data_IF_215312284100
#
_entry.id   IF_215312284100
#
_cell.length_a   1.000
_cell.length_b   1.000
_cell.length_c   1.000
_cell.angle_alpha   90.00
_cell.angle_beta   90.00
_cell.angle_gamma   90.00
#
_symmetry.space_group_name_H-M   'P 1'
#
loop_
_entity.id
_entity.type
_entity.pdbx_description
1 polymer ?
#
# COMPACT_ATOMS: atom_id res chain seq x y z
N UNK A 1 36.74 -39.89 -32.62
CA UNK A 1 37.26 -38.90 -31.49
C UNK A 1 36.09 -37.79 -31.57
N UNK A 2 35.85 -37.46 -30.06
CA UNK A 2 35.06 -36.28 -29.67
C UNK A 2 35.37 -36.01 -28.08
N UNK A 3 34.73 -34.49 -27.73
CA UNK A 3 34.72 -33.32 -28.45
C UNK A 3 35.16 -32.34 -28.14
N UNK A 4 35.22 -30.85 -28.84
CA UNK A 4 35.54 -29.64 -28.13
C UNK A 4 34.16 -29.08 -27.87
N UNK A 5 33.55 -28.99 -27.18
CA UNK A 5 32.54 -28.16 -26.70
C UNK A 5 32.56 -26.77 -26.32
N UNK A 6 31.78 -25.98 -27.14
CA UNK A 6 31.92 -24.95 -27.23
C UNK A 6 30.51 -24.02 -27.25
N UNK A 7 29.66 -24.82 -26.46
CA UNK A 7 28.12 -23.72 -26.40
C UNK A 7 27.91 -24.05 -24.45
N UNK A 8 28.53 -23.39 -24.12
CA UNK A 8 28.48 -23.57 -22.23
C UNK A 8 28.60 -22.57 -21.43
N UNK A 9 29.22 -21.49 -21.94
CA UNK A 9 29.77 -20.31 -21.05
C UNK A 9 29.31 -18.93 -21.27
N UNK A 10 27.86 -18.80 -21.81
CA UNK A 10 27.00 -17.82 -21.87
C UNK A 10 25.78 -18.08 -21.04
N UNK A 11 25.64 -19.27 -20.66
CA UNK A 11 24.45 -19.76 -19.52
C UNK A 11 24.32 -19.27 -18.27
N UNK A 12 25.44 -18.71 -17.45
CA UNK A 12 25.55 -18.66 -16.05
C UNK A 12 25.43 -17.66 -15.84
N UNK A 13 25.27 -16.06 -16.33
CA UNK A 13 25.22 -14.95 -15.88
C UNK A 13 24.46 -13.98 -15.12
N UNK A 14 23.18 -14.56 -16.22
CA UNK A 14 21.57 -13.57 -16.29
C UNK A 14 20.29 -14.30 -14.86
N UNK A 15 21.09 -15.25 -14.66
CA UNK A 15 19.72 -15.66 -13.80
C UNK A 15 19.92 -14.80 -12.27
N UNK A 16 21.18 -14.14 -11.98
CA UNK A 16 21.09 -13.82 -10.75
C UNK A 16 20.68 -12.66 -10.37
N UNK A 17 19.51 -12.00 -11.08
CA UNK A 17 19.72 -10.46 -10.81
C UNK A 17 17.45 -10.38 -11.11
N UNK A 18 16.70 -11.62 -10.51
CA UNK A 18 15.65 -11.69 -10.48
C UNK A 18 15.63 -11.65 -8.79
N UNK A 19 16.37 -10.30 -8.20
CA UNK A 19 16.20 -10.40 -7.00
C UNK A 19 15.23 -9.55 -6.09
N UNK A 20 14.05 -10.48 -5.59
CA UNK A 20 12.98 -9.85 -5.46
C UNK A 20 12.80 -8.39 -6.24
N UNK A 21 11.63 -8.86 -6.44
CA UNK A 21 10.26 -7.43 -6.88
C UNK A 21 9.97 -7.23 -4.92
N UNK A 22 10.15 -5.83 -4.81
CA UNK A 22 9.93 -5.37 -3.67
C UNK A 22 8.39 -5.50 -3.93
N UNK A 23 8.02 -6.46 -2.66
CA UNK A 23 6.74 -6.50 -2.89
C UNK A 23 5.52 -5.64 -2.70
N UNK A 24 4.44 -5.75 -3.66
CA UNK A 24 3.58 -4.88 -3.97
C UNK A 24 2.75 -4.49 -2.91
N UNK A 25 2.61 -3.21 -2.42
CA UNK A 25 2.14 -2.70 -0.96
C UNK A 25 0.13 -2.48 -1.48
N UNK A 26 -0.06 -3.42 -0.66
CA UNK A 26 -1.40 -3.71 -0.80
C UNK A 26 -1.99 -2.34 0.20
N UNK A 27 -3.06 -1.87 0.14
CA UNK A 27 -3.90 -1.16 0.58
C UNK A 27 -5.40 -1.44 0.90
N UNK A 28 -5.64 -1.04 2.33
CA UNK A 28 -6.70 -1.39 2.53
C UNK A 28 -7.48 0.64 2.57
N UNK A 29 -8.63 0.62 2.59
CA UNK A 29 -9.55 1.53 2.59
C UNK A 29 -10.60 1.67 3.16
N UNK A 30 -11.01 2.80 4.09
CA UNK A 30 -12.21 3.05 5.13
C UNK A 30 -12.45 4.59 4.50
N UNK A 31 -13.95 4.43 4.61
CA UNK A 31 -14.78 5.69 4.60
C UNK A 31 -15.29 6.08 6.03
N UNK A 32 -15.37 7.10 6.98
CA UNK A 32 -15.91 7.36 8.13
C UNK A 32 -16.51 8.36 8.24
N UNK A 33 -18.39 8.87 8.57
CA UNK A 33 -18.10 9.96 8.50
C UNK A 33 -17.37 10.86 10.07
N UNK A 34 -17.92 12.14 9.90
CA UNK A 34 -17.08 13.17 10.90
C UNK A 34 -18.07 13.80 11.59
N UNK A 35 -18.14 13.82 13.07
CA UNK A 35 -18.73 14.89 13.62
C UNK A 35 -18.10 16.16 13.89
N UNK A 36 -18.60 17.54 13.62
CA UNK A 36 -17.79 18.36 13.67
C UNK A 36 -17.45 19.01 14.59
N UNK A 37 -18.14 18.48 15.93
CA UNK A 37 -17.54 19.32 17.51
C UNK A 37 -16.62 18.16 18.25
N UNK A 38 -16.35 16.85 17.24
CA UNK A 38 -15.73 15.72 17.71
C UNK A 38 -14.47 15.09 16.44
N UNK A 39 -14.36 16.12 15.26
CA UNK A 39 -13.43 15.68 14.32
C UNK A 39 -11.71 15.16 14.91
N UNK A 40 -11.46 15.98 15.64
CA UNK A 40 -9.88 15.63 16.11
C UNK A 40 -9.80 14.51 16.72
N UNK A 41 -11.06 13.94 17.92
CA UNK A 41 -10.38 12.59 18.90
C UNK A 41 -11.03 11.51 17.47
N UNK A 42 -11.81 11.73 16.66
CA UNK A 42 -12.07 10.92 15.49
C UNK A 42 -10.47 10.52 14.59
N UNK A 43 -10.27 11.34 14.59
CA UNK A 43 -9.15 11.30 13.03
C UNK A 43 -7.91 10.76 13.91
N UNK A 44 -7.39 11.38 15.74
CA UNK A 44 -6.80 10.70 16.35
C UNK A 44 -6.81 9.01 16.52
N UNK A 45 -8.60 8.69 16.49
CA UNK A 45 -8.60 7.34 16.56
C UNK A 45 -8.11 6.75 15.62
N UNK A 46 -8.50 7.13 14.17
CA UNK A 46 -8.11 6.57 12.99
C UNK A 46 -6.39 6.25 12.97
N UNK A 47 -5.74 7.60 12.70
CA UNK A 47 -4.35 7.46 13.84
C UNK A 47 -3.48 6.54 14.53
N UNK A 48 -4.27 6.40 15.68
CA UNK A 48 -3.97 5.41 16.57
C UNK A 48 -3.96 4.18 15.98
N UNK A 49 -4.91 3.60 15.50
CA UNK A 49 -5.51 2.39 14.64
C UNK A 49 -4.27 1.94 13.28
N UNK A 50 -3.69 3.01 13.26
CA UNK A 50 -2.11 3.05 11.48
C UNK A 50 -3.20 3.74 10.82
N UNK A 51 -4.67 4.25 10.62
CA UNK A 51 -4.99 4.95 9.15
C UNK A 51 -4.30 6.18 9.04
N UNK A 52 -3.98 6.20 7.83
CA UNK A 52 -3.57 7.53 7.53
C UNK A 52 -4.58 8.13 6.21
N UNK A 53 -5.29 9.44 7.02
CA UNK A 53 -5.92 10.27 6.34
C UNK A 53 -5.69 10.80 4.55
N UNK A 54 -6.68 10.37 4.04
CA UNK A 54 -6.58 11.10 2.50
C UNK A 54 -6.65 11.91 2.23
N UNK A 55 -8.27 12.30 2.47
CA UNK A 55 -8.79 13.38 2.24
C UNK A 55 -10.65 13.68 3.40
N UNK A 56 -10.98 15.00 3.26
CA UNK A 56 -11.94 15.31 3.58
C UNK A 56 -12.96 16.06 2.67
N UNK A 57 -14.33 15.32 2.35
CA UNK A 57 -14.85 15.71 2.04
C UNK A 57 -16.53 16.15 2.27
N UNK A 58 -17.16 17.19 2.02
CA UNK A 58 -18.38 17.68 2.11
C UNK A 58 -20.03 17.13 1.77
N UNK A 59 -20.73 16.40 2.22
CA UNK A 59 -21.73 15.66 1.62
C UNK A 59 -22.55 17.21 0.94
N UNK A 60 -24.00 16.53 0.91
CA UNK A 60 -24.86 17.68 0.69
C UNK A 60 -25.12 18.44 1.08
N UNK A 61 -25.03 18.40 3.10
CA UNK A 61 -24.99 19.60 3.71
C UNK A 61 -23.18 19.79 4.37
N UNK A 62 -23.27 21.25 4.39
CA UNK A 62 -22.14 21.65 4.83
C UNK A 62 -21.60 20.48 6.15
N UNK A 63 -22.52 20.19 7.15
CA UNK A 63 -22.29 19.57 8.21
C UNK A 63 -21.80 18.24 8.49
N UNK A 64 -22.16 17.72 6.70
CA UNK A 64 -22.02 16.80 7.13
C UNK A 64 -20.63 16.05 6.37
N UNK A 65 -19.67 15.73 7.28
CA UNK A 65 -17.85 15.26 6.63
C UNK A 65 -17.76 14.09 6.74
N UNK A 66 -17.40 13.72 5.72
CA UNK A 66 -17.07 12.53 5.34
C UNK A 66 -14.97 11.79 5.26
N UNK A 67 -14.91 11.26 5.70
CA UNK A 67 -13.06 11.08 5.68
C UNK A 67 -12.98 10.14 4.84
N UNK A 68 -12.10 9.89 3.58
CA UNK A 68 -11.14 9.00 3.78
C UNK A 68 -9.88 8.83 4.15
N UNK A 69 -9.56 7.12 4.33
CA UNK A 69 -8.82 6.79 4.80
C UNK A 69 -7.59 5.80 4.07
N UNK A 70 -6.41 5.46 4.23
CA UNK A 70 -5.60 4.07 3.75
C UNK A 70 -4.96 3.59 4.81
N UNK A 71 -4.88 2.58 5.14
CA UNK A 71 -3.64 1.70 5.42
C UNK A 71 -3.06 0.54 4.46
N UNK A 72 -1.96 0.64 4.82
CA UNK A 72 -0.96 -1.38 4.11
C UNK A 72 -1.49 -2.14 4.73
N UNK A 73 -1.79 -3.08 3.79
CA UNK A 73 -1.88 -4.37 4.62
C UNK A 73 -0.86 -5.06 4.60
N UNK A 74 -0.34 -5.84 5.86
CA UNK A 74 0.39 -6.66 5.90
C UNK A 74 0.11 -7.27 5.54
N UNK A 75 1.25 -8.10 4.26
CA UNK A 75 1.05 -9.44 3.72
C UNK A 75 1.29 -10.35 4.56
N UNK A 76 0.93 -11.42 4.84
CA UNK A 76 0.59 -13.02 5.63
C UNK A 76 1.96 -13.60 4.16
#
# INVERSE_FOLDING_TARGET
MRPRAESAAWRRTLQSRIMSSPGVTRWEYLTAPLLIHNTKAILDNFGRDGWELVTVTTGANPEQLVAFFKRPIQGG
#
